data_IF_008687222114
#
_entry.id   IF_008687222114
#
_cell.length_a   1.000
_cell.length_b   1.000
_cell.length_c   1.000
_cell.angle_alpha   90.00
_cell.angle_beta   90.00
_cell.angle_gamma   90.00
#
_symmetry.space_group_name_H-M   'P 1'
#
loop_
_entity.id
_entity.type
_entity.pdbx_description
1 polymer ?
#
# COMPACT_ATOMS: atom_id res chain seq x y z
N UNK A 1 -26.15 9.47 7.05
CA UNK A 1 -25.59 8.67 5.05
C UNK A 1 -24.37 7.69 5.82
N UNK A 2 -24.54 6.20 5.61
CA UNK A 2 -23.62 5.54 6.22
C UNK A 2 -22.57 5.70 4.94
N UNK A 3 -20.75 5.15 5.29
CA UNK A 3 -20.51 5.17 4.63
C UNK A 3 -20.28 4.06 3.45
N UNK A 4 -20.00 4.16 1.93
CA UNK A 4 -20.13 3.07 1.47
C UNK A 4 -19.52 1.39 2.16
N UNK A 5 -19.83 0.79 2.18
CA UNK A 5 -19.67 -0.55 2.36
C UNK A 5 -18.87 -1.18 1.15
N UNK A 6 -17.65 -1.60 1.63
CA UNK A 6 -16.66 -2.25 1.44
C UNK A 6 -16.06 -3.64 1.95
N UNK A 7 -15.45 -4.34 0.85
CA UNK A 7 -15.23 -5.44 1.82
C UNK A 7 -13.76 -5.70 1.16
N UNK A 8 -12.83 -6.52 2.16
CA UNK A 8 -11.38 -7.18 1.64
C UNK A 8 -11.76 -8.62 1.18
N UNK A 9 -10.74 -8.94 0.27
CA UNK A 9 -10.97 -10.33 -0.81
C UNK A 9 -9.50 -10.20 -0.77
N UNK A 10 -9.09 -11.62 -1.71
CA UNK A 10 -7.70 -12.30 -2.01
C UNK A 10 -7.62 -11.43 -3.19
N UNK A 11 -6.60 -10.79 -4.14
CA UNK A 11 -6.34 -10.56 -5.48
C UNK A 11 -6.60 -11.73 -6.31
N UNK A 12 -7.39 -11.62 -7.45
CA UNK A 12 -7.23 -12.35 -8.65
C UNK A 12 -6.92 -11.64 -9.87
N UNK A 13 -6.05 -12.30 -10.77
CA UNK A 13 -5.47 -11.38 -11.92
C UNK A 13 -6.43 -11.04 -13.09
N UNK A 14 -7.47 -11.31 -12.48
CA UNK A 14 -8.75 -10.23 -13.41
C UNK A 14 -8.62 -8.93 -12.91
N UNK A 15 -8.28 -8.84 -11.22
CA UNK A 15 -7.83 -7.19 -11.05
C UNK A 15 -6.69 -6.41 -11.33
N UNK A 16 -5.81 -7.10 -12.41
CA UNK A 16 -4.52 -6.15 -12.31
C UNK A 16 -4.83 -4.74 -12.77
N UNK A 17 -5.85 -5.17 -13.97
CA UNK A 17 -5.58 -3.68 -14.62
C UNK A 17 -6.60 -2.52 -13.71
N UNK A 18 -6.97 -3.31 -12.40
CA UNK A 18 -7.66 -2.09 -12.17
C UNK A 18 -6.91 -1.84 -10.64
N UNK A 19 -6.16 -2.51 -10.54
CA UNK A 19 -5.01 -2.10 -9.01
C UNK A 19 -3.73 -1.50 -9.93
N UNK A 20 -3.04 -1.79 -11.37
CA UNK A 20 -2.16 -0.79 -11.74
C UNK A 20 -2.87 0.50 -12.40
N UNK A 21 -4.26 0.62 -12.25
CA UNK A 21 -4.64 2.08 -12.60
C UNK A 21 -4.60 2.56 -11.51
N UNK A 22 -5.05 2.27 -10.71
CA UNK A 22 -5.39 2.36 -8.80
C UNK A 22 -4.12 3.06 -8.51
N UNK A 23 -2.99 2.65 -9.02
CA UNK A 23 -1.76 2.52 -8.56
C UNK A 23 -1.28 4.44 -9.14
N UNK A 24 -1.39 3.99 -9.97
CA UNK A 24 -1.02 5.37 -11.39
C UNK A 24 -2.05 6.44 -10.69
N UNK A 25 -3.58 6.64 -10.34
CA UNK A 25 -4.23 6.95 -10.41
C UNK A 25 -3.80 8.22 -8.37
N UNK A 26 -3.50 7.37 -8.16
CA UNK A 26 -3.18 7.85 -6.19
C UNK A 26 -1.74 8.51 -6.76
N UNK A 27 -0.58 8.00 -7.02
CA UNK A 27 0.77 8.59 -7.01
C UNK A 27 0.92 9.87 -7.87
N UNK A 28 -0.27 9.64 -9.07
CA UNK A 28 0.00 10.92 -9.83
C UNK A 28 -1.17 12.35 -9.12
N UNK A 29 -1.74 12.03 -8.11
CA UNK A 29 -2.47 12.63 -7.20
C UNK A 29 -1.74 13.25 -6.42
N UNK A 30 -0.62 12.40 -6.03
CA UNK A 30 0.48 12.26 -4.69
C UNK A 30 1.27 13.40 -4.96
N UNK A 31 2.07 13.50 -6.61
CA UNK A 31 2.95 13.90 -6.77
C UNK A 31 2.57 14.33 -8.46
N UNK A 32 1.77 15.43 -8.67
CA UNK A 32 1.45 15.97 -9.68
C UNK A 32 2.34 16.63 -10.83
N UNK A 33 3.75 16.87 -10.75
CA UNK A 33 4.84 16.65 -11.40
C UNK A 33 5.13 15.96 -12.11
N UNK A 34 5.38 15.01 -11.56
CA UNK A 34 5.52 13.39 -12.64
C UNK A 34 4.55 12.98 -13.05
N UNK A 35 4.64 12.54 -14.33
CA UNK A 35 3.90 12.17 -15.17
C UNK A 35 4.18 10.49 -14.90
N UNK A 36 3.02 9.53 -14.04
CA UNK A 36 2.95 8.57 -13.66
C UNK A 36 2.73 7.69 -15.13
N UNK A 37 1.80 8.21 -16.16
CA UNK A 37 1.21 7.53 -17.24
C UNK A 37 2.77 6.46 -17.67
N UNK A 38 3.86 7.23 -17.99
CA UNK A 38 4.70 7.07 -18.70
C UNK A 38 5.72 5.50 -17.68
N UNK A 39 5.24 5.42 -16.42
CA UNK A 39 6.05 4.32 -15.49
C UNK A 39 4.50 3.38 -15.37
N UNK A 40 3.85 3.24 -15.84
CA UNK A 40 2.88 1.91 -16.36
C UNK A 40 3.43 0.68 -16.53
N UNK A 41 4.09 0.99 -17.86
CA UNK A 41 4.45 -0.16 -18.15
C UNK A 41 5.46 -1.18 -17.01
N UNK A 42 6.71 -0.46 -16.82
CA UNK A 42 7.55 -0.45 -15.79
C UNK A 42 6.91 -1.26 -14.34
N UNK A 43 5.66 -0.74 -13.82
CA UNK A 43 5.73 -1.02 -12.62
C UNK A 43 4.08 -2.37 -12.97
N UNK A 44 4.09 -2.62 -14.48
CA UNK A 44 2.90 -3.99 -14.17
C UNK A 44 4.10 -5.42 -14.54
N UNK A 45 5.55 -4.30 -15.15
CA UNK A 45 6.35 -5.69 -14.84
C UNK A 45 6.68 -5.78 -13.55
N UNK A 46 6.93 -4.96 -12.83
CA UNK A 46 7.73 -4.93 -11.25
C UNK A 46 6.44 -5.68 -10.83
N UNK A 47 5.36 -5.66 -11.00
CA UNK A 47 3.38 -6.24 -10.32
C UNK A 47 3.80 -7.49 -10.53
N UNK A 48 4.00 -7.95 -11.90
CA UNK A 48 4.16 -9.57 -12.14
C UNK A 48 5.07 -10.05 -11.57
N UNK A 49 6.60 -9.55 -11.54
CA UNK A 49 7.33 -10.61 -11.59
C UNK A 49 8.05 -10.08 -9.80
N UNK A 50 7.72 -9.23 -9.47
CA UNK A 50 8.25 -9.29 -8.22
C UNK A 50 7.28 -9.12 -6.97
N UNK A 51 6.08 -8.67 -7.25
CA UNK A 51 5.23 -8.98 -6.24
C UNK A 51 4.01 -10.04 -6.38
N UNK A 52 3.22 -10.18 -6.68
CA UNK A 52 2.59 -11.25 -7.18
C UNK A 52 2.93 -12.36 -6.97
N UNK A 53 4.33 -12.87 -7.42
CA UNK A 53 5.14 -14.59 -7.12
C UNK A 53 4.75 -14.70 -5.63
N UNK A 54 5.93 -13.36 -4.73
CA UNK A 54 6.15 -13.52 -3.09
C UNK A 54 4.50 -12.89 -2.46
N UNK A 55 4.01 -12.01 -2.42
CA UNK A 55 3.25 -11.14 -2.13
C UNK A 55 1.77 -12.12 -1.60
N UNK A 56 1.66 -11.68 -0.71
CA UNK A 56 -0.14 -11.87 -0.35
C UNK A 56 -0.54 -10.19 -0.40
N UNK A 57 -1.28 -10.44 -1.66
CA UNK A 57 -2.47 -9.64 -1.75
C UNK A 57 -3.72 -9.31 -1.47
N UNK A 58 -4.14 -8.14 -0.63
CA UNK A 58 -5.48 -8.13 -1.03
C UNK A 58 -5.94 -6.83 -1.23
N UNK A 59 -7.50 -7.11 -1.68
CA UNK A 59 -8.19 -6.05 -2.61
C UNK A 59 -9.45 -5.37 -1.50
N UNK A 60 -9.89 -4.24 -1.55
CA UNK A 60 -10.48 -3.76 -0.87
C UNK A 60 -12.05 -3.27 -1.74
N UNK A 61 -12.76 -3.91 -2.11
CA UNK A 61 -13.80 -3.60 -3.12
C UNK A 61 -15.09 -3.21 -2.65
N UNK A 62 -15.66 -2.28 -3.72
CA UNK A 62 -16.81 -0.98 -3.35
C UNK A 62 -18.20 -0.84 -4.32
N UNK A 63 -18.92 -1.67 -4.17
CA UNK A 63 -19.79 -1.08 -5.75
C UNK A 63 -19.14 -2.00 -6.47
N UNK A 64 -18.70 -3.01 -7.12
CA UNK A 64 -18.15 -3.89 -7.45
C UNK A 64 -16.73 -3.14 -8.14
N UNK A 65 -16.21 -2.16 -7.70
CA UNK A 65 -14.98 -1.60 -8.51
C UNK A 65 -13.67 -1.77 -6.82
N UNK A 66 -12.81 -2.13 -7.50
CA UNK A 66 -11.13 -2.30 -6.91
C UNK A 66 -10.88 -0.69 -6.20
N UNK A 67 -11.01 -0.29 -4.68
CA UNK A 67 -11.06 1.12 -4.24
C UNK A 67 -9.82 1.03 -3.44
N UNK A 68 -9.18 0.04 -2.90
CA UNK A 68 -7.69 -0.03 -2.71
C UNK A 68 -7.28 -1.70 -2.95
N UNK A 69 -5.95 -1.69 -2.12
CA UNK A 69 -5.44 -3.01 -2.03
C UNK A 69 -4.36 -2.28 -0.95
N UNK A 70 -3.60 -4.04 -0.57
CA UNK A 70 -2.14 -3.81 0.25
C UNK A 70 -1.52 -5.19 -0.12
N UNK A 71 -0.14 -4.87 -0.60
CA UNK A 71 0.93 -6.47 -0.62
C UNK A 71 2.12 -6.10 0.50
N UNK A 72 1.61 -8.01 0.61
CA UNK A 72 2.57 -8.10 1.99
C UNK A 72 3.70 -9.11 1.40
N UNK A 73 4.97 -9.30 1.99
CA UNK A 73 5.49 -10.52 2.03
C UNK A 73 5.57 -11.23 3.64
N UNK A 74 5.13 -12.34 3.68
CA UNK A 74 5.21 -12.23 5.32
C UNK A 74 6.47 -12.95 5.62
N UNK A 75 7.39 -13.57 4.71
CA UNK A 75 8.50 -13.83 4.51
C UNK A 75 9.56 -12.83 5.14
N UNK A 76 9.27 -11.74 4.24
CA UNK A 76 10.56 -10.52 4.68
C UNK A 76 10.03 -9.37 5.73
N UNK A 77 9.05 -9.56 5.67
CA UNK A 77 7.87 -8.46 6.64
C UNK A 77 7.56 -7.04 6.01
N UNK A 78 7.94 -7.72 4.59
CA UNK A 78 7.98 -6.45 3.40
C UNK A 78 6.42 -5.84 2.85
N UNK A 79 5.87 -4.68 3.42
CA UNK A 79 4.56 -4.27 2.96
C UNK A 79 5.16 -3.07 1.93
N UNK A 80 5.16 -3.59 0.59
CA UNK A 80 5.28 -2.77 -0.36
C UNK A 80 4.48 -1.71 -1.05
N UNK A 81 3.02 -1.72 -1.33
CA UNK A 81 2.38 -1.18 -1.21
C UNK A 81 0.69 -1.24 -0.52
N UNK A 82 0.61 0.19 -0.05
CA UNK A 82 -1.00 0.37 0.36
C UNK A 82 -1.30 1.24 -0.06
N UNK A 83 -2.77 1.36 -0.95
CA UNK A 83 -3.33 2.08 -2.18
C UNK A 83 -4.51 2.35 -1.86
N UNK A 84 -5.36 3.31 -1.62
CA UNK A 84 -6.40 4.25 -1.33
C UNK A 84 -7.12 4.89 -2.47
N UNK A 85 -7.89 4.78 -2.82
CA UNK A 85 -8.85 5.21 -4.03
C UNK A 85 -9.06 6.74 -3.43
N UNK A 86 -9.05 7.90 -4.10
CA UNK A 86 -9.39 9.39 -3.24
C UNK A 86 -10.51 9.44 -2.55
N UNK A 87 -11.64 8.80 -3.31
CA UNK A 87 -12.98 8.69 -3.57
C UNK A 87 -13.01 8.17 -2.03
N UNK A 88 -12.46 7.01 -1.59
CA UNK A 88 -12.86 6.53 -0.33
C UNK A 88 -11.68 7.33 0.66
N UNK A 89 -10.99 7.90 1.01
CA UNK A 89 -10.05 8.09 1.95
C UNK A 89 -10.99 8.83 3.16
N UNK A 90 -10.15 8.56 4.17
CA UNK A 90 -11.31 9.03 5.77
C UNK A 90 -12.76 8.04 5.86
N UNK A 91 -12.88 6.73 4.68
CA UNK A 91 -13.89 5.89 5.36
C UNK A 91 -13.52 4.42 5.66
N UNK A 92 -12.01 4.89 6.30
CA UNK A 92 -11.74 3.48 7.15
C UNK A 92 -11.19 2.01 6.38
N UNK A 93 -10.73 2.36 5.05
CA UNK A 93 -10.14 1.34 4.35
C UNK A 93 -9.13 0.90 4.16
N UNK A 94 -8.35 2.25 4.85
CA UNK A 94 -6.90 1.86 5.18
C UNK A 94 -6.84 1.10 6.37
N UNK A 95 -6.86 1.79 6.99
CA UNK A 95 -7.23 1.20 8.58
C UNK A 95 -7.87 -0.58 8.47
N UNK A 96 -8.73 -1.04 7.67
CA UNK A 96 -8.84 -1.80 7.30
C UNK A 96 -7.70 -2.94 6.54
N UNK A 97 -6.68 -2.36 5.40
CA UNK A 97 -6.20 -3.09 4.75
C UNK A 97 -4.65 -3.22 5.57
N UNK A 98 -4.49 -2.08 6.31
CA UNK A 98 -3.13 -2.51 7.53
C UNK A 98 -4.03 -3.31 8.44
N UNK A 99 -5.01 -3.37 8.70
CA UNK A 99 -5.15 -4.68 10.00
C UNK A 99 -5.22 -6.14 9.31
N UNK A 100 -5.71 -5.95 8.17
CA UNK A 100 -5.07 -7.10 7.05
C UNK A 100 -4.04 -7.33 7.36
N UNK A 101 -3.11 -6.88 6.74
CA UNK A 101 -1.89 -6.93 6.35
C UNK A 101 -1.21 -7.06 7.89
N UNK A 102 -1.46 -6.69 8.97
CA UNK A 102 -0.71 -7.31 10.07
C UNK A 102 -1.56 -8.76 10.82
N UNK A 103 -2.44 -9.65 10.64
CA UNK A 103 -3.08 -10.49 10.47
C UNK A 103 -2.26 -11.46 9.03
N UNK A 104 -1.68 -11.30 7.96
CA UNK A 104 -0.88 -12.11 7.15
C UNK A 104 0.42 -12.18 7.61
N UNK A 105 1.09 -11.21 8.67
CA UNK A 105 2.50 -10.77 8.56
C UNK A 105 2.30 -10.55 10.46
N UNK A 106 1.72 -11.59 11.10
CA UNK A 106 1.63 -11.67 12.33
C UNK A 106 2.58 -10.87 13.38
N UNK A 107 4.06 -11.50 12.58
CA UNK A 107 5.27 -11.26 13.58
C UNK A 107 5.92 -9.59 13.31
N UNK A 108 5.52 -8.89 12.06
CA UNK A 108 5.63 -7.70 11.82
C UNK A 108 5.70 -7.38 10.57
N UNK A 109 5.94 -6.00 10.03
CA UNK A 109 5.66 -5.30 8.52
C UNK A 109 6.70 -3.91 8.82
N UNK A 110 7.65 -4.07 7.68
CA UNK A 110 8.08 -3.01 7.62
C UNK A 110 7.84 -2.13 6.37
N UNK A 111 7.72 -1.26 6.34
CA UNK A 111 7.64 -0.14 4.88
C UNK A 111 8.65 0.79 4.70
N UNK A 112 8.40 1.30 3.56
CA UNK A 112 8.84 2.63 3.22
C UNK A 112 8.40 3.54 2.97
N UNK A 113 8.46 5.23 3.44
CA UNK A 113 7.59 6.40 2.90
C UNK A 113 8.67 7.25 2.79
N UNK A 114 8.41 8.27 1.77
CA UNK A 114 9.26 9.54 1.60
C UNK A 114 8.65 10.72 2.81
N UNK A 115 10.13 10.73 2.95
CA UNK A 115 10.25 11.76 4.38
C UNK A 115 9.09 12.61 4.12
N UNK A 116 9.12 13.22 2.92
CA UNK A 116 8.02 14.55 2.51
C UNK A 116 6.47 14.13 2.65
N UNK A 117 6.46 12.91 2.98
CA UNK A 117 4.77 12.49 3.39
C UNK A 117 4.28 12.43 4.67
N UNK A 118 4.11 13.39 5.19
CA UNK A 118 3.58 13.21 6.52
C UNK A 118 2.50 13.32 6.78
N UNK A 119 1.56 13.04 5.67
CA UNK A 119 0.25 12.70 5.77
C UNK A 119 0.10 10.84 5.84
N UNK A 120 1.06 10.07 5.05
CA UNK A 120 1.17 9.04 5.15
C UNK A 120 2.05 8.87 6.52
N UNK A 121 2.89 9.06 7.21
CA UNK A 121 3.75 8.90 8.17
C UNK A 121 2.92 8.81 9.53
N UNK A 122 2.02 10.21 9.38
CA UNK A 122 0.94 10.46 10.72
C UNK A 122 0.07 8.89 10.74
N UNK A 123 -0.38 8.45 9.16
CA UNK A 123 -1.47 7.49 9.35
C UNK A 123 -0.66 6.21 9.98
N UNK A 124 0.76 6.40 9.82
CA UNK A 124 0.84 4.62 9.89
C UNK A 124 1.65 4.84 11.26
N UNK A 125 1.86 6.10 12.05
CA UNK A 125 2.44 6.49 13.43
C UNK A 125 0.87 5.71 14.21
N UNK A 126 -0.29 6.09 13.72
CA UNK A 126 -1.35 5.60 14.37
C UNK A 126 -2.08 4.25 14.44
N UNK A 127 -1.49 3.81 13.13
CA UNK A 127 -1.30 2.14 13.25
C UNK A 127 -0.48 1.41 13.85
N UNK A 128 0.67 2.05 14.79
CA UNK A 128 1.52 1.42 15.63
C UNK A 128 2.43 1.26 14.71
N UNK A 129 3.15 1.83 13.90
CA UNK A 129 4.31 2.12 13.13
C UNK A 129 5.46 2.94 13.93
N UNK A 130 6.51 2.74 13.43
CA UNK A 130 7.66 3.48 14.61
C UNK A 130 8.71 3.52 13.28
N UNK A 131 9.09 5.07 12.96
CA UNK A 131 10.36 5.11 12.28
C UNK A 131 11.79 4.04 12.67
N UNK A 132 12.12 3.29 11.82
CA UNK A 132 13.29 2.55 12.76
C UNK A 132 14.28 2.68 11.49
N UNK A 133 14.39 3.39 10.46
CA UNK A 133 15.94 3.30 9.77
C UNK A 133 15.50 4.74 8.58
N UNK A 134 16.33 4.78 7.45
CA UNK A 134 15.80 5.56 6.59
C UNK A 134 17.30 5.40 5.76
N UNK A 135 16.82 5.80 4.20
CA UNK A 135 17.40 5.54 2.92
C UNK A 135 17.54 5.94 2.06
N UNK A 136 17.98 5.94 0.77
CA UNK A 136 17.47 6.23 -0.75
C UNK A 136 16.36 5.66 -1.27
N UNK A 137 15.74 6.15 -2.07
CA UNK A 137 14.94 5.16 -3.14
C UNK A 137 15.98 5.69 -4.10
N UNK A 138 16.23 4.00 -4.69
CA UNK A 138 17.46 3.82 -5.14
C UNK A 138 16.62 4.58 -6.94
N UNK A 139 15.58 4.62 -7.07
CA UNK A 139 15.13 5.02 -8.51
C UNK A 139 15.46 6.19 -8.20
N UNK A 140 14.73 7.06 -7.84
CA UNK A 140 14.46 8.66 -7.33
C UNK A 140 15.58 9.44 -6.53
N UNK A 141 16.15 8.47 -5.87
CA UNK A 141 17.32 9.26 -5.24
C UNK A 141 16.91 9.67 -3.69
N UNK A 142 15.09 9.98 -3.48
CA UNK A 142 14.56 10.39 -2.76
C UNK A 142 14.51 9.85 -1.16
N UNK A 143 14.77 10.81 -0.27
CA UNK A 143 14.99 10.24 1.33
C UNK A 143 13.70 9.20 1.40
N UNK A 144 13.28 8.08 2.17
CA UNK A 144 12.63 7.75 2.92
C UNK A 144 13.09 7.01 4.15
N UNK A 145 11.96 7.34 4.77
CA UNK A 145 12.18 6.57 6.34
C UNK A 145 11.30 5.11 5.59
N UNK A 146 11.93 4.15 6.44
CA UNK A 146 11.92 2.52 6.82
C UNK A 146 10.99 2.87 8.81
N UNK A 147 9.62 2.66 7.99
CA UNK A 147 8.49 2.10 9.40
C UNK A 147 8.32 0.85 10.05
N UNK A 148 8.39 0.83 10.68
CA UNK A 148 8.21 -0.62 11.62
C UNK A 148 7.23 -0.76 12.26
N UNK A 149 6.38 -2.26 12.41
CA UNK A 149 5.49 -2.53 13.41
C UNK A 149 5.68 -4.25 13.88
N UNK A 150 5.86 -3.89 14.86
CA UNK A 150 5.92 -5.25 15.69
C UNK A 150 4.84 -5.59 16.79
N UNK A 151 4.12 -7.08 16.51
CA UNK A 151 3.61 -7.19 17.92
C UNK A 151 3.87 -6.67 19.10
N UNK A 152 2.88 -6.54 20.09
CA UNK A 152 3.22 -6.45 21.64
C UNK A 152 3.93 -7.46 22.37
N UNK A 153 5.02 -7.61 23.42
CA UNK A 153 5.07 -8.75 23.64
C UNK A 153 4.32 -9.31 24.37
N UNK A 154 3.77 -10.83 24.41
CA UNK A 154 2.86 -11.39 25.12
C UNK A 154 3.51 -12.10 26.50
#
# INVERSE_FOLDING_TARGET
>A
MSAPAFKLRPYAPADEDAAIELWRRTWQLAYPRIDFSTRVDWWRQRWREELVPVATIMVAEADDMVVGFVTVDPTSFDLDQIVVAPEVQGKGVASALIAEAKRISPRGLDLHVNTDNERAIRFYEKEGFVISGGALNWRSGAPVHKMSWRPPAS
#
